data_IF_088919454467
#
_entry.id   IF_088919454467
#
_cell.length_a   1.000
_cell.length_b   1.000
_cell.length_c   1.000
_cell.angle_alpha   90.00
_cell.angle_beta   90.00
_cell.angle_gamma   90.00
#
_symmetry.space_group_name_H-M   'P 1'
#
loop_
_entity.id
_entity.type
_entity.pdbx_description
1 polymer ?
#
# COMPACT_ATOMS: atom_id res chain seq x y z
N UNK A 1 -59.36 -80.26 50.06
CA UNK A 1 -59.12 -82.20 50.31
C UNK A 1 -59.40 -82.69 49.56
N UNK A 2 -58.85 -83.54 48.95
CA UNK A 2 -59.10 -85.21 48.66
C UNK A 2 -60.20 -85.51 46.75
N UNK A 3 -59.23 -85.71 45.92
CA UNK A 3 -59.02 -87.07 45.55
C UNK A 3 -60.59 -87.00 44.62
N UNK A 4 -59.96 -87.41 43.33
CA UNK A 4 -59.30 -88.56 42.54
C UNK A 4 -60.42 -89.37 41.71
N UNK A 5 -60.11 -90.21 40.82
CA UNK A 5 -60.75 -90.86 40.04
C UNK A 5 -61.31 -90.89 38.89
N UNK A 6 -61.81 -91.44 37.83
CA UNK A 6 -61.16 -92.17 36.30
C UNK A 6 -62.04 -92.69 35.63
N UNK A 7 -61.03 -92.51 34.40
CA UNK A 7 -61.62 -93.73 33.35
C UNK A 7 -63.06 -93.26 32.34
N UNK A 8 -62.63 -93.94 30.90
CA UNK A 8 -62.04 -94.62 29.99
C UNK A 8 -63.02 -94.11 28.52
N UNK A 9 -61.76 -94.17 27.44
CA UNK A 9 -62.10 -94.54 26.34
C UNK A 9 -62.02 -93.51 25.37
N UNK A 10 -61.08 -93.70 24.31
CA UNK A 10 -60.42 -94.55 23.85
C UNK A 10 -60.57 -94.50 22.06
N UNK A 11 -58.83 -94.92 21.19
CA UNK A 11 -58.12 -95.13 20.55
C UNK A 11 -57.43 -93.62 20.04
N UNK A 12 -55.80 -93.75 20.56
CA UNK A 12 -55.19 -94.64 19.93
C UNK A 12 -54.67 -94.62 18.18
N UNK A 13 -53.73 -94.16 17.42
CA UNK A 13 -52.89 -94.14 16.41
C UNK A 13 -52.31 -92.57 16.37
N UNK A 14 -50.82 -91.90 16.32
CA UNK A 14 -49.40 -92.65 15.96
C UNK A 14 -48.64 -91.76 16.00
N UNK A 15 -47.74 -92.07 16.92
CA UNK A 15 -46.51 -91.26 16.81
C UNK A 15 -45.69 -90.71 14.97
N UNK A 16 -44.88 -89.95 15.07
CA UNK A 16 -43.47 -89.86 15.85
C UNK A 16 -42.77 -88.48 15.12
N UNK A 17 -42.08 -88.29 16.01
CA UNK A 17 -40.78 -87.74 15.89
C UNK A 17 -39.63 -86.35 15.11
N UNK A 18 -39.04 -85.94 15.17
CA UNK A 18 -37.91 -85.38 15.68
C UNK A 18 -37.57 -83.78 15.77
N UNK A 19 -36.85 -83.31 16.21
CA UNK A 19 -35.57 -82.53 16.94
C UNK A 19 -35.23 -80.66 16.46
N UNK A 20 -35.41 -80.36 17.35
CA UNK A 20 -34.09 -78.77 17.72
C UNK A 20 -33.35 -78.66 16.72
N UNK A 21 -32.54 -77.62 16.54
CA UNK A 21 -32.46 -76.69 18.21
C UNK A 21 -32.07 -75.02 17.31
N UNK A 22 -32.10 -74.25 18.05
CA UNK A 22 -30.92 -73.27 18.27
C UNK A 22 -30.21 -72.16 17.30
N UNK A 23 -29.95 -71.02 17.14
CA UNK A 23 -29.20 -70.31 16.51
C UNK A 23 -29.32 -68.65 16.65
N UNK A 24 -28.44 -68.36 17.74
CA UNK A 24 -28.12 -66.79 18.16
C UNK A 24 -27.42 -66.33 17.25
N UNK A 25 -27.20 -65.07 16.19
CA UNK A 25 -26.55 -64.91 15.55
C UNK A 25 -26.95 -63.62 14.76
N UNK A 26 -26.07 -62.56 15.53
CA UNK A 26 -26.60 -60.72 15.05
C UNK A 26 -25.61 -61.22 13.35
N UNK A 27 -26.57 -60.56 12.54
CA UNK A 27 -25.42 -60.10 11.31
C UNK A 27 -25.98 -58.35 11.06
N UNK A 28 -25.19 -57.75 11.14
CA UNK A 28 -25.09 -56.69 10.09
C UNK A 28 -24.32 -57.05 8.71
N UNK A 29 -25.23 -57.55 7.66
CA UNK A 29 -24.48 -56.91 6.48
C UNK A 29 -25.64 -57.01 5.83
N UNK A 30 -25.81 -55.69 5.12
CA UNK A 30 -26.89 -54.79 4.09
C UNK A 30 -26.61 -55.97 3.25
N UNK A 31 -26.48 -56.28 2.40
CA UNK A 31 -26.88 -57.03 1.18
C UNK A 31 -27.55 -56.22 -0.09
N UNK A 32 -27.14 -55.62 -0.32
CA UNK A 32 -28.46 -55.00 -1.44
C UNK A 32 -28.13 -55.17 -2.81
N UNK A 33 -28.59 -56.59 -3.27
CA UNK A 33 -28.65 -57.52 -4.61
C UNK A 33 -28.79 -56.43 -5.50
N UNK A 34 -27.45 -55.82 -5.98
CA UNK A 34 -27.27 -54.50 -7.12
C UNK A 34 -27.57 -55.53 -8.56
N UNK A 35 -28.26 -55.32 -9.30
CA UNK A 35 -28.45 -56.11 -10.68
C UNK A 35 -26.76 -55.69 -11.49
N UNK A 36 -26.37 -56.80 -12.48
CA UNK A 36 -24.73 -56.65 -12.84
C UNK A 36 -24.75 -55.66 -14.15
N UNK A 37 -26.11 -55.09 -14.39
CA UNK A 37 -26.46 -53.61 -15.19
C UNK A 37 -26.00 -52.71 -14.38
N UNK A 38 -26.50 -52.22 -13.30
CA UNK A 38 -26.27 -50.85 -12.42
C UNK A 38 -24.95 -51.33 -11.73
N UNK A 39 -23.64 -52.09 -11.64
CA UNK A 39 -22.89 -52.57 -10.99
C UNK A 39 -22.02 -52.33 -12.35
N UNK A 40 -22.02 -52.80 -13.18
CA UNK A 40 -21.18 -52.40 -14.53
C UNK A 40 -21.31 -50.20 -14.94
N UNK A 41 -22.47 -49.73 -14.41
CA UNK A 41 -23.10 -48.39 -14.88
C UNK A 41 -22.34 -47.63 -13.38
N UNK A 42 -22.30 -48.03 -12.37
CA UNK A 42 -21.94 -47.54 -11.21
C UNK A 42 -20.39 -47.16 -11.27
N UNK A 43 -19.79 -48.19 -11.85
CA UNK A 43 -18.23 -48.47 -12.16
C UNK A 43 -17.50 -47.72 -12.75
N UNK A 44 -18.25 -47.23 -14.33
CA UNK A 44 -18.06 -46.11 -15.42
C UNK A 44 -18.19 -44.75 -15.07
N UNK A 45 -19.29 -44.64 -13.98
CA UNK A 45 -19.64 -43.29 -13.68
C UNK A 45 -18.78 -43.23 -12.50
N UNK A 46 -18.27 -43.61 -11.71
CA UNK A 46 -17.50 -43.69 -10.14
C UNK A 46 -15.72 -43.31 -11.10
N UNK A 47 -15.37 -44.03 -12.31
CA UNK A 47 -14.07 -43.40 -13.30
C UNK A 47 -14.31 -41.96 -13.48
N UNK A 48 -15.09 -41.71 -14.01
CA UNK A 48 -15.58 -40.13 -14.35
C UNK A 48 -15.42 -39.17 -13.54
N UNK A 49 -16.72 -39.54 -12.73
CA UNK A 49 -16.38 -38.50 -11.33
C UNK A 49 -14.72 -38.58 -10.59
N UNK A 50 -14.24 -39.37 -10.46
CA UNK A 50 -12.67 -39.59 -9.98
C UNK A 50 -12.13 -38.28 -10.65
N UNK A 51 -12.30 -38.61 -12.13
CA UNK A 51 -11.07 -37.92 -13.27
C UNK A 51 -11.31 -36.56 -13.57
N UNK A 52 -12.97 -36.18 -13.41
CA UNK A 52 -13.52 -35.09 -13.26
C UNK A 52 -13.20 -34.28 -12.09
N UNK A 53 -12.73 -34.67 -10.81
CA UNK A 53 -12.82 -33.86 -9.45
C UNK A 53 -11.18 -33.99 -9.55
N UNK A 54 -10.03 -34.94 -9.76
CA UNK A 54 -8.61 -34.92 -10.75
C UNK A 54 -8.34 -33.40 -11.41
N UNK A 55 -9.25 -33.62 -12.50
CA UNK A 55 -8.89 -32.37 -13.41
C UNK A 55 -9.00 -30.87 -12.76
N UNK A 56 -10.53 -30.76 -12.15
CA UNK A 56 -10.87 -29.60 -11.65
C UNK A 56 -9.78 -29.04 -10.03
N UNK A 57 -9.36 -30.42 -9.31
CA UNK A 57 -8.26 -29.66 -8.68
C UNK A 57 -7.17 -29.35 -8.91
N UNK A 58 -7.08 -30.15 -10.15
CA UNK A 58 -5.55 -29.51 -11.11
C UNK A 58 -5.61 -27.84 -10.85
N UNK A 59 -6.94 -27.95 -11.58
CA UNK A 59 -7.56 -26.44 -12.55
C UNK A 59 -7.50 -25.18 -11.42
N UNK A 60 -7.60 -25.61 -9.89
CA UNK A 60 -7.57 -24.44 -9.09
C UNK A 60 -6.49 -24.60 -8.96
N UNK A 61 -5.66 -25.27 -8.71
CA UNK A 61 -4.16 -25.30 -8.56
C UNK A 61 -3.59 -23.89 -9.26
N UNK A 62 -3.46 -24.88 -10.51
CA UNK A 62 -2.88 -23.91 -11.62
C UNK A 62 -3.40 -22.38 -11.68
N UNK A 63 -5.02 -22.42 -11.40
CA UNK A 63 -5.36 -20.87 -11.48
C UNK A 63 -4.51 -20.00 -9.80
N UNK A 64 -4.83 -20.77 -8.99
CA UNK A 64 -4.67 -20.17 -7.88
C UNK A 64 -2.96 -19.67 -7.27
N UNK A 65 -1.97 -20.65 -7.94
CA UNK A 65 -0.92 -20.16 -7.75
C UNK A 65 -0.18 -18.90 -8.97
N UNK A 66 -1.54 -18.95 -9.62
CA UNK A 66 -1.06 -17.59 -10.98
C UNK A 66 -1.96 -16.49 -10.56
N UNK A 67 -2.73 -16.07 -9.89
CA UNK A 67 -3.94 -15.03 -9.65
C UNK A 67 -3.52 -13.76 -8.99
N UNK A 68 -3.41 -14.33 -8.33
CA UNK A 68 -3.00 -13.25 -7.15
C UNK A 68 -1.60 -12.43 -6.95
N UNK A 69 -0.74 -12.95 -7.47
CA UNK A 69 0.55 -12.03 -7.49
C UNK A 69 0.93 -11.21 -8.33
N UNK A 70 0.44 -11.57 -10.06
CA UNK A 70 0.16 -10.29 -10.82
C UNK A 70 -0.05 -9.28 -10.86
N UNK A 71 -1.11 -9.22 -10.23
CA UNK A 71 -1.64 -7.43 -9.92
C UNK A 71 -1.08 -6.93 -9.31
N UNK A 72 -1.13 -7.76 -8.16
CA UNK A 72 -0.61 -7.07 -6.99
C UNK A 72 0.83 -6.38 -7.09
N UNK A 73 1.77 -7.51 -7.79
CA UNK A 73 2.84 -7.27 -7.53
C UNK A 73 3.78 -6.10 -8.92
N UNK A 74 2.52 -5.92 -9.63
CA UNK A 74 2.75 -5.11 -10.40
C UNK A 74 2.68 -3.62 -10.10
N UNK A 75 1.52 -3.37 -9.11
CA UNK A 75 0.96 -2.11 -8.59
C UNK A 75 2.05 -1.72 -7.63
N UNK A 76 2.73 -2.88 -6.72
CA UNK A 76 3.53 -2.58 -5.58
C UNK A 76 4.72 -2.16 -6.67
N UNK A 77 5.07 -2.99 -7.40
CA UNK A 77 6.16 -2.48 -8.83
C UNK A 77 6.39 -1.28 -9.06
N UNK A 78 5.36 -0.38 -9.31
CA UNK A 78 5.32 1.01 -9.58
C UNK A 78 4.95 2.03 -8.72
N UNK A 79 4.59 1.63 -7.44
CA UNK A 79 5.10 2.31 -6.44
C UNK A 79 5.97 2.56 -5.91
N UNK A 80 6.84 1.20 -5.84
CA UNK A 80 7.96 1.22 -5.39
C UNK A 80 8.76 2.33 -6.30
N UNK A 81 8.86 2.29 -7.51
CA UNK A 81 9.56 2.82 -8.32
C UNK A 81 9.56 3.88 -8.76
N UNK A 82 7.80 4.83 -8.49
CA UNK A 82 7.41 6.12 -8.32
C UNK A 82 8.47 6.59 -6.61
N UNK A 83 8.17 5.43 -5.76
CA UNK A 83 9.06 6.11 -4.44
C UNK A 83 10.34 6.62 -5.03
N UNK A 84 11.26 5.24 -5.54
CA UNK A 84 12.30 5.52 -6.16
C UNK A 84 12.84 6.60 -6.22
N UNK A 85 11.78 7.17 -7.77
CA UNK A 85 12.29 8.33 -8.33
C UNK A 85 11.67 9.47 -7.66
N UNK A 86 11.17 9.70 -6.93
CA UNK A 86 10.94 10.56 -5.97
C UNK A 86 11.94 10.35 -4.87
N UNK A 87 12.43 9.89 -4.06
CA UNK A 87 13.46 9.78 -3.18
C UNK A 87 15.02 10.24 -3.93
N UNK A 88 15.15 9.97 -5.19
CA UNK A 88 16.27 10.09 -6.38
C UNK A 88 16.41 11.99 -6.24
N UNK A 89 14.78 12.36 -6.41
CA UNK A 89 14.85 14.28 -6.46
C UNK A 89 14.93 14.85 -5.71
N UNK A 90 14.20 14.32 -4.22
CA UNK A 90 14.63 14.75 -3.21
C UNK A 90 16.76 15.08 -2.64
N UNK A 91 16.87 13.52 -2.62
CA UNK A 91 18.54 13.27 -3.01
C UNK A 91 18.92 14.51 -4.15
N UNK A 92 18.89 14.72 -5.18
CA UNK A 92 19.28 15.61 -6.92
C UNK A 92 19.06 16.90 -5.61
N UNK A 93 18.16 16.96 -5.37
CA UNK A 93 17.83 18.89 -4.91
C UNK A 93 18.82 18.90 -4.07
N UNK A 94 19.11 17.96 -2.52
CA UNK A 94 19.72 18.20 -2.09
C UNK A 94 20.98 18.37 -2.13
N UNK A 95 22.12 17.53 -2.89
CA UNK A 95 23.10 17.42 -3.50
C UNK A 95 22.99 18.89 -4.24
N UNK A 96 22.40 19.62 -5.03
CA UNK A 96 22.61 20.70 -5.72
C UNK A 96 22.93 22.04 -4.60
N UNK A 97 21.71 21.91 -3.83
CA UNK A 97 21.74 23.07 -2.62
C UNK A 97 22.77 23.19 -1.99
N UNK A 98 23.24 21.93 -1.64
CA UNK A 98 24.67 21.24 -0.86
C UNK A 98 25.84 22.16 -1.77
N UNK A 99 26.02 21.68 -2.69
CA UNK A 99 27.30 21.83 -3.71
C UNK A 99 26.96 23.38 -3.86
N UNK A 100 26.04 23.74 -3.99
CA UNK A 100 25.57 25.48 -4.41
C UNK A 100 26.38 26.37 -2.94
N UNK A 101 25.70 25.67 -1.87
CA UNK A 101 26.39 26.66 -0.69
C UNK A 101 27.92 26.47 -0.30
N UNK A 102 28.22 25.40 -0.91
CA UNK A 102 29.56 25.41 -0.85
C UNK A 102 30.47 26.37 -2.28
N UNK A 103 30.14 27.07 -3.25
CA UNK A 103 30.92 27.41 -4.00
C UNK A 103 31.49 29.00 -3.56
N UNK A 104 32.35 29.38 -3.93
CA UNK A 104 33.28 30.10 -3.62
C UNK A 104 32.55 31.81 -4.12
N UNK A 105 31.96 31.65 -4.91
CA UNK A 105 31.40 33.07 -5.33
C UNK A 105 30.47 33.83 -4.30
N UNK A 106 29.82 32.24 -3.33
CA UNK A 106 28.70 32.64 -2.31
C UNK A 106 29.55 33.75 -1.26
N UNK A 107 30.72 33.29 -0.96
CA UNK A 107 31.64 33.51 -0.17
C UNK A 107 32.35 34.56 -0.39
N UNK A 108 33.01 34.78 -1.22
CA UNK A 108 33.46 36.18 -1.72
C UNK A 108 32.41 37.20 -2.13
N UNK A 109 31.10 37.27 -2.60
CA UNK A 109 30.08 38.47 -2.98
C UNK A 109 29.31 38.78 -1.41
N UNK A 110 29.48 37.53 -0.15
CA UNK A 110 29.05 38.16 1.06
C UNK A 110 29.60 38.94 1.52
N UNK A 111 31.34 38.45 1.30
CA UNK A 111 32.69 39.35 1.79
C UNK A 111 32.76 41.20 1.32
N UNK A 112 32.32 40.91 -0.32
CA UNK A 112 32.01 42.37 -0.92
C UNK A 112 31.10 42.80 -0.83
N UNK A 113 29.51 42.44 -0.10
CA UNK A 113 28.74 42.91 -0.22
C UNK A 113 27.82 43.53 -1.01
N UNK A 114 28.27 42.26 -2.49
CA UNK A 114 27.84 42.60 -3.75
C UNK A 114 26.62 41.69 -3.93
N UNK A 115 25.35 42.28 -3.78
CA UNK A 115 24.22 41.55 -3.64
C UNK A 115 23.32 41.67 -5.45
N UNK A 116 24.00 42.32 -6.41
CA UNK A 116 23.73 42.18 -7.44
C UNK A 116 24.05 41.15 -8.51
N UNK A 117 25.42 41.25 -7.72
CA UNK A 117 26.73 39.49 -8.30
C UNK A 117 25.84 38.41 -7.74
N UNK A 118 25.52 38.65 -6.49
CA UNK A 118 24.76 37.43 -5.97
C UNK A 118 23.26 37.44 -6.48
N UNK A 119 22.52 37.69 -6.42
CA UNK A 119 21.14 38.01 -7.28
C UNK A 119 21.44 37.06 -8.95
N UNK A 120 21.99 37.89 -9.17
CA UNK A 120 22.22 37.27 -10.94
C UNK A 120 23.21 35.72 -10.95
N UNK A 121 24.23 35.43 -9.87
CA UNK A 121 24.34 34.10 -10.04
C UNK A 121 23.51 33.12 -9.50
N UNK A 122 22.66 33.49 -8.36
CA UNK A 122 21.82 32.54 -7.72
C UNK A 122 20.49 32.60 -9.20
N UNK A 123 20.15 33.49 -9.34
CA UNK A 123 19.17 33.30 -10.84
C UNK A 123 19.33 32.64 -11.94
N UNK A 124 20.78 32.63 -12.22
CA UNK A 124 21.41 31.68 -13.29
C UNK A 124 21.38 30.61 -13.18
N UNK A 125 21.72 29.64 -11.62
CA UNK A 125 21.42 28.42 -11.09
C UNK A 125 19.94 28.23 -11.03
N UNK A 126 19.39 29.09 -10.89
CA UNK A 126 17.79 28.53 -10.68
C UNK A 126 17.33 27.93 -11.61
N UNK A 127 17.68 28.62 -13.12
CA UNK A 127 17.37 28.71 -14.37
C UNK A 127 18.34 27.56 -14.71
N UNK A 128 19.05 27.36 -14.84
CA UNK A 128 20.01 26.15 -14.86
C UNK A 128 19.31 24.80 -15.10
N UNK A 129 19.13 24.95 -13.50
CA UNK A 129 19.28 23.43 -12.63
C UNK A 129 17.69 23.82 -12.39
N UNK A 130 16.89 24.27 -13.33
CA UNK A 130 15.08 24.22 -13.50
C UNK A 130 14.57 24.18 -12.33
N UNK A 131 15.57 24.85 -11.10
CA UNK A 131 14.92 25.46 -9.82
C UNK A 131 13.25 25.97 -9.50
N UNK A 132 11.95 26.04 -9.50
CA UNK A 132 11.24 26.97 -8.60
C UNK A 132 11.87 27.94 -8.27
N UNK A 133 12.26 27.60 -6.79
CA UNK A 133 12.70 28.85 -5.99
C UNK A 133 14.17 28.76 -5.38
N UNK A 134 14.71 29.56 -5.21
CA UNK A 134 16.41 29.61 -4.88
C UNK A 134 16.50 30.66 -3.87
N UNK A 135 16.60 30.55 -2.32
CA UNK A 135 16.35 31.78 -1.43
C UNK A 135 17.93 31.50 -0.92
N UNK A 136 18.82 32.69 -0.52
CA UNK A 136 19.73 32.72 0.40
C UNK A 136 19.49 33.14 1.61
N UNK A 137 19.67 33.09 2.79
CA UNK A 137 19.54 33.75 3.77
C UNK A 137 20.65 33.95 4.81
N UNK A 138 20.51 35.05 5.98
CA UNK A 138 21.61 35.30 6.62
C UNK A 138 22.01 34.30 8.00
N UNK A 139 22.48 34.11 8.79
CA UNK A 139 22.63 33.52 10.02
C UNK A 139 21.54 33.56 11.14
N UNK A 140 20.17 34.11 10.90
CA UNK A 140 19.27 34.34 11.55
C UNK A 140 17.86 34.14 10.86
N UNK A 141 18.14 33.18 9.95
CA UNK A 141 17.12 33.05 8.71
C UNK A 141 16.27 33.95 7.84
N UNK A 142 17.11 35.34 7.79
CA UNK A 142 16.31 36.52 7.15
C UNK A 142 17.18 36.46 5.60
N UNK A 143 16.14 36.52 4.57
CA UNK A 143 16.30 36.58 2.97
C UNK A 143 17.46 38.17 3.19
N UNK A 144 18.14 37.22 2.51
CA UNK A 144 19.23 38.81 1.56
C UNK A 144 19.00 38.56 0.71
N UNK A 145 18.82 37.57 -0.21
CA UNK A 145 18.97 37.27 -1.46
C UNK A 145 17.93 36.13 -1.73
N UNK A 146 16.70 36.99 -3.23
CA UNK A 146 15.34 35.65 -3.48
C UNK A 146 15.38 35.76 -4.52
N UNK A 147 15.90 34.34 -5.53
CA UNK A 147 16.47 34.41 -6.68
C UNK A 147 15.26 34.79 -8.06
N UNK A 148 14.46 34.59 -7.60
CA UNK A 148 12.43 34.54 -8.55
C UNK A 148 12.14 36.31 -8.44
N UNK A 149 12.21 36.50 -6.88
CA UNK A 149 11.27 37.36 -7.02
C UNK A 149 12.84 38.61 -5.63
N UNK A 150 13.26 39.07 -6.43
CA UNK A 150 14.10 39.61 -5.87
C UNK A 150 14.10 41.11 -5.06
N UNK A 151 12.60 41.78 -5.51
CA UNK A 151 12.03 43.04 -4.80
C UNK A 151 11.41 42.78 -3.36
N UNK A 152 11.47 41.50 -3.01
CA UNK A 152 10.97 41.00 -1.76
C UNK A 152 12.30 40.35 -0.86
N UNK A 153 12.69 40.64 -0.07
CA UNK A 153 13.90 40.62 0.72
C UNK A 153 13.76 41.45 2.40
N UNK A 154 14.34 40.64 3.25
CA UNK A 154 14.49 40.76 4.82
C UNK A 154 13.24 40.09 5.34
N UNK A 155 12.22 39.43 4.79
CA UNK A 155 11.45 38.97 5.99
C UNK A 155 12.44 37.52 6.44
N UNK A 156 11.79 36.76 7.29
CA UNK A 156 11.87 35.52 8.19
C UNK A 156 11.56 34.28 7.41
N UNK A 157 12.55 33.20 7.18
CA UNK A 157 12.22 32.06 7.03
C UNK A 157 12.38 31.03 8.04
N UNK A 158 13.26 31.69 9.44
CA UNK A 158 13.60 31.20 10.70
C UNK A 158 12.52 30.22 11.04
N UNK A 159 11.51 30.29 10.62
CA UNK A 159 10.22 29.27 11.26
C UNK A 159 10.41 28.47 10.28
N UNK A 160 10.83 28.28 9.31
CA UNK A 160 10.74 27.24 8.17
C UNK A 160 11.37 25.91 8.83
N UNK A 161 10.87 24.69 8.67
CA UNK A 161 11.07 23.31 9.50
C UNK A 161 12.93 23.10 9.26
N UNK A 162 12.79 23.45 7.64
CA UNK A 162 14.24 22.87 7.02
C UNK A 162 15.29 23.96 7.11
N UNK A 163 14.91 25.08 7.01
CA UNK A 163 15.42 25.91 8.07
C UNK A 163 16.20 26.32 9.03
N UNK A 164 15.04 25.81 9.91
CA UNK A 164 15.45 26.13 11.12
C UNK A 164 16.48 25.04 11.92
N UNK A 165 16.38 23.78 11.36
CA UNK A 165 17.26 22.72 11.48
C UNK A 165 18.75 22.50 10.58
N UNK A 166 18.33 23.24 9.53
CA UNK A 166 20.15 23.93 9.42
C UNK A 166 20.63 25.01 9.79
N UNK A 167 19.80 26.27 10.63
CA UNK A 167 20.78 26.79 11.65
C UNK A 167 21.15 26.50 12.72
N UNK A 168 20.21 25.61 13.07
CA UNK A 168 20.69 24.82 14.89
C UNK A 168 21.74 23.69 14.24
N UNK A 169 21.56 23.17 13.54
CA UNK A 169 22.80 21.16 13.35
C UNK A 169 23.56 21.92 12.23
N UNK A 170 23.80 22.85 11.38
CA UNK A 170 24.85 22.90 10.25
C UNK A 170 24.89 22.11 9.53
N UNK A 171 24.11 21.46 9.40
CA UNK A 171 24.21 20.26 8.27
C UNK A 171 23.11 20.22 7.68
N UNK A 172 23.21 19.72 6.08
CA UNK A 172 22.13 19.80 5.00
C UNK A 172 21.04 18.95 5.43
N UNK A 173 20.23 19.63 4.77
CA UNK A 173 18.44 18.64 5.47
C UNK A 173 17.43 18.79 4.45
N UNK A 174 17.08 17.58 3.89
CA UNK A 174 16.02 17.92 2.23
C UNK A 174 14.81 17.05 2.51
N UNK A 175 13.86 17.71 2.28
CA UNK A 175 12.70 17.14 2.46
C UNK A 175 10.97 17.61 1.61
N UNK A 176 10.15 16.79 2.01
CA UNK A 176 8.60 17.15 1.56
C UNK A 176 8.08 18.60 2.57
N UNK A 177 8.06 19.64 2.20
CA UNK A 177 7.25 20.69 3.19
C UNK A 177 6.40 20.83 2.40
N UNK A 178 5.05 21.57 2.89
CA UNK A 178 3.78 21.99 2.78
C UNK A 178 3.76 23.67 2.36
N UNK A 179 4.00 24.42 1.87
CA UNK A 179 3.84 25.57 1.60
C UNK A 179 2.68 25.99 1.49
N UNK A 180 2.48 27.50 1.97
CA UNK A 180 1.48 28.47 2.45
C UNK A 180 0.98 29.55 1.29
N UNK A 181 0.01 29.94 0.85
CA UNK A 181 -0.38 30.56 -0.03
C UNK A 181 0.94 31.63 0.03
N UNK A 182 0.88 32.38 0.84
CA UNK A 182 1.13 33.78 1.72
C UNK A 182 3.17 33.92 1.13
N UNK A 183 3.28 32.77 1.58
CA UNK A 183 4.99 32.59 0.81
C UNK A 183 5.19 32.37 -0.14
N UNK A 184 4.26 31.33 -0.90
CA UNK A 184 4.71 31.32 -2.34
C UNK A 184 4.19 32.46 -3.72
N UNK A 185 3.42 33.61 -2.38
CA UNK A 185 3.43 34.77 -3.58
C UNK A 185 4.21 35.75 -3.37
N UNK A 186 5.19 35.63 -2.10
CA UNK A 186 6.58 36.28 -2.15
C UNK A 186 7.50 35.82 -2.81
N UNK A 187 7.33 34.60 -3.60
CA UNK A 187 8.51 34.07 -4.22
C UNK A 187 7.81 34.59 -5.78
N UNK A 188 6.22 34.22 -5.98
CA UNK A 188 5.42 34.98 -7.54
C UNK A 188 4.34 34.84 -7.43
N UNK A 189 3.29 35.52 -8.32
CA UNK A 189 2.17 35.25 -8.11
C UNK A 189 1.36 33.81 -8.82
N UNK A 190 2.25 33.98 -9.91
CA UNK A 190 2.28 33.50 -10.84
C UNK A 190 2.38 31.59 -9.95
N UNK A 191 3.29 31.34 -9.32
CA UNK A 191 3.57 30.19 -8.77
C UNK A 191 2.30 29.89 -7.41
N UNK A 192 2.21 30.50 -6.99
CA UNK A 192 0.49 31.16 -6.31
C UNK A 192 -0.68 30.29 -7.03
N UNK A 193 -0.74 31.15 -7.95
CA UNK A 193 -1.81 30.78 -8.92
C UNK A 193 -1.91 29.44 -9.60
N UNK A 194 -0.32 28.54 -9.87
CA UNK A 194 -0.78 27.12 -9.76
C UNK A 194 -1.40 26.39 -8.77
N UNK A 195 -1.06 26.76 -7.38
CA UNK A 195 -1.51 25.48 -6.49
C UNK A 195 -2.90 25.83 -6.42
N UNK A 196 -3.70 26.76 -6.56
CA UNK A 196 -5.11 27.00 -6.31
C UNK A 196 -6.15 25.78 -7.01
N UNK A 197 -6.86 24.89 -6.39
CA UNK A 197 -7.62 24.05 -6.51
C UNK A 197 -8.79 24.08 -5.55
N UNK A 198 -9.96 24.08 -6.42
CA UNK A 198 -11.15 23.43 -5.93
C UNK A 198 -11.45 22.44 -5.56
N UNK A 199 -12.22 22.19 -4.14
CA UNK A 199 -12.21 21.00 -3.76
C UNK A 199 -13.36 20.31 -4.19
N UNK A 200 -13.84 19.38 -5.09
CA UNK A 200 -14.90 18.76 -5.72
C UNK A 200 -15.62 17.54 -4.92
N UNK A 201 -16.51 17.96 -4.20
CA UNK A 201 -17.06 17.17 -3.26
C UNK A 201 -17.46 15.75 -4.02
N UNK A 202 -17.15 14.81 -3.49
CA UNK A 202 -17.39 13.28 -4.07
C UNK A 202 -18.32 12.67 -2.66
N UNK A 203 -19.14 11.74 -3.48
CA UNK A 203 -20.30 11.32 -2.65
C UNK A 203 -20.22 10.14 -1.72
N UNK A 204 -19.24 9.53 -1.69
CA UNK A 204 -18.55 8.62 -0.25
C UNK A 204 -17.04 9.09 0.13
N UNK A 205 -16.75 10.56 0.23
CA UNK A 205 -15.74 11.73 0.88
C UNK A 205 -16.53 11.57 2.24
N UNK A 206 -15.39 11.80 2.95
CA UNK A 206 -15.34 12.02 4.41
C UNK A 206 -15.59 14.13 4.17
N UNK A 207 -16.75 14.45 5.24
CA UNK A 207 -17.24 15.54 5.00
C UNK A 207 -15.86 16.12 5.55
N UNK A 208 -15.35 17.27 4.59
CA UNK A 208 -14.60 18.18 4.92
C UNK A 208 -15.44 19.63 4.68
N UNK A 209 -14.46 20.75 5.62
CA UNK A 209 -15.35 22.29 5.07
C UNK A 209 -14.28 22.78 4.36
N UNK A 210 -13.41 21.84 3.95
CA UNK A 210 -12.27 22.74 3.53
C UNK A 210 -12.68 22.33 1.60
N UNK A 211 -12.98 23.32 1.15
CA UNK A 211 -13.95 24.04 -0.28
C UNK A 211 -12.69 24.64 -1.15
N UNK A 212 -11.41 24.73 -0.98
CA UNK A 212 -10.66 25.06 -1.56
C UNK A 212 -8.91 24.80 -0.76
N UNK A 213 -8.14 24.29 -1.73
CA UNK A 213 -6.88 23.70 -1.46
C UNK A 213 -5.88 24.68 -2.15
N UNK A 214 -4.83 25.70 -1.31
CA UNK A 214 -4.32 26.87 -1.50
C UNK A 214 -2.74 26.90 -1.08
N UNK A 215 -2.31 25.64 -0.42
CA UNK A 215 -0.73 25.37 0.23
C UNK A 215 0.07 24.29 -0.91
N UNK A 216 0.89 24.62 -1.02
CA UNK A 216 1.77 23.17 -2.50
C UNK A 216 2.42 22.81 -1.58
N UNK A 217 3.10 21.24 -1.66
CA UNK A 217 3.93 20.44 -1.61
C UNK A 217 4.82 20.35 -3.06
N UNK A 218 6.02 20.87 -1.27
CA UNK A 218 6.97 20.91 -2.59
C UNK A 218 8.49 19.94 -2.13
N UNK A 219 9.53 19.28 -3.00
CA UNK A 219 10.82 19.62 -2.58
C UNK A 219 11.67 20.29 -2.41
N UNK A 220 12.66 20.74 -1.10
CA UNK A 220 12.74 21.76 -0.67
C UNK A 220 14.29 21.05 0.23
N UNK A 221 15.11 21.45 -0.24
CA UNK A 221 16.74 21.56 0.82
C UNK A 221 16.76 22.74 0.72
N UNK A 222 17.68 22.41 1.93
CA UNK A 222 18.30 24.14 2.69
C UNK A 222 20.05 22.75 3.31
N UNK A 223 20.79 24.07 2.80
CA UNK A 223 22.46 23.49 3.23
C UNK A 223 23.20 24.89 4.16
N UNK A 224 24.01 24.74 4.78
CA UNK A 224 24.98 25.71 5.02
C UNK A 224 25.60 26.30 4.50
N UNK A 225 25.61 27.54 4.50
CA UNK A 225 26.96 28.09 4.14
C UNK A 225 28.21 28.58 4.97
N UNK A 226 28.83 27.10 4.76
CA UNK A 226 30.20 27.24 5.57
C UNK A 226 31.29 27.62 5.36
N UNK A 227 31.89 29.01 6.37
CA UNK A 227 33.02 30.11 6.50
C UNK A 227 33.98 29.02 5.82
#
# INVERSE_FOLDING_TARGET
>A
MRREQYGCGGKRHSSDRICTPDGLGTSLNKDMKISLRTKLIGSSLAVIIIFGVAVTLVGIRLIADGLISQTQDRVRTDLNSARRIYHDEIKETENLVRLTGTRFFIKNALLGNDRETLQRELNQIREYESLDVLTLTDENGRVTVRSRNPAVHGDSQADDELVSQVLSRKEVVAGTVIVPKEELTKEGEDLAQQVYMKVIPTPKAKQSSEVEKSSAMMIKAAAPVLN
#
